data_IF_423806742776
#
_entry.id   IF_423806742776
#
_cell.length_a   1.000
_cell.length_b   1.000
_cell.length_c   1.000
_cell.angle_alpha   90.00
_cell.angle_beta   90.00
_cell.angle_gamma   90.00
#
_symmetry.space_group_name_H-M   'P 1'
#
loop_
_entity.id
_entity.type
_entity.pdbx_description
1 polymer ?
#
# COMPACT_ATOMS: atom_id res chain seq x y z
N UNK A 1 -5.93 22.96 -29.99
CA UNK A 1 -6.23 21.76 -29.09
C UNK A 1 -5.59 21.67 -27.84
N UNK A 2 -5.48 21.53 -27.20
CA UNK A 2 -4.56 20.77 -25.96
C UNK A 2 -4.15 19.37 -26.53
N UNK A 3 -3.49 18.73 -26.49
CA UNK A 3 -3.20 17.61 -26.40
C UNK A 3 -3.59 16.67 -25.50
N UNK A 4 -4.57 15.59 -25.40
CA UNK A 4 -5.18 14.61 -24.87
C UNK A 4 -4.35 13.96 -23.37
N UNK A 5 -4.91 14.56 -22.29
CA UNK A 5 -3.70 13.52 -21.06
C UNK A 5 -3.73 13.06 -20.10
N UNK A 6 -3.27 11.74 -19.64
CA UNK A 6 -3.74 10.99 -18.47
C UNK A 6 -3.82 11.70 -17.25
N UNK A 7 -4.53 11.14 -16.33
CA UNK A 7 -4.29 11.33 -14.99
C UNK A 7 -2.86 11.68 -14.26
N UNK A 8 -2.13 10.62 -14.53
CA UNK A 8 -0.55 10.53 -14.12
C UNK A 8 0.25 12.21 -14.70
N UNK A 9 -0.36 11.73 -16.41
CA UNK A 9 0.44 13.36 -16.79
C UNK A 9 0.18 14.72 -16.28
N UNK A 10 -1.00 14.85 -15.89
CA UNK A 10 -1.95 15.95 -15.19
C UNK A 10 -0.71 16.55 -13.50
N UNK A 11 -0.81 15.10 -13.05
CA UNK A 11 -0.64 15.39 -11.63
C UNK A 11 1.09 15.56 -12.16
N UNK A 12 1.88 14.61 -12.73
CA UNK A 12 3.05 15.05 -12.87
C UNK A 12 3.54 16.73 -13.25
N UNK A 13 3.19 16.59 -14.36
CA UNK A 13 3.41 18.35 -15.32
C UNK A 13 2.73 19.57 -14.20
N UNK A 14 1.73 19.09 -12.82
CA UNK A 14 1.77 20.16 -11.72
C UNK A 14 2.72 19.97 -10.46
N UNK A 15 3.78 19.23 -10.41
CA UNK A 15 5.12 19.13 -9.25
C UNK A 15 6.48 18.86 -10.20
N UNK A 16 6.21 19.26 -11.31
CA UNK A 16 7.71 19.55 -11.84
C UNK A 16 8.10 20.42 -11.85
N UNK A 17 9.22 20.25 -11.23
CA UNK A 17 10.48 21.89 -10.88
C UNK A 17 11.33 22.05 -11.66
N UNK A 18 11.72 20.77 -12.26
CA UNK A 18 12.73 20.76 -13.28
C UNK A 18 12.49 19.54 -14.20
N UNK A 19 12.47 19.56 -15.78
CA UNK A 19 12.22 18.70 -16.51
C UNK A 19 13.06 17.42 -16.75
N UNK A 20 13.30 16.47 -17.05
CA UNK A 20 14.41 15.45 -16.72
C UNK A 20 14.95 16.31 -18.53
N UNK A 21 16.17 15.49 -18.64
CA UNK A 21 17.02 15.17 -19.87
C UNK A 21 17.50 14.40 -20.22
N UNK A 22 18.67 14.13 -21.03
CA UNK A 22 19.29 13.30 -21.59
C UNK A 22 20.19 12.38 -20.39
N UNK A 23 20.57 13.64 -19.50
CA UNK A 23 21.69 13.14 -18.14
C UNK A 23 21.14 13.20 -16.88
N UNK A 24 19.70 13.92 -16.94
CA UNK A 24 19.60 14.20 -15.65
C UNK A 24 17.84 13.14 -14.99
N UNK A 25 17.69 13.13 -14.29
CA UNK A 25 16.00 12.82 -13.70
C UNK A 25 15.64 14.16 -13.73
N UNK A 26 13.94 13.89 -13.68
CA UNK A 26 13.20 15.01 -13.52
C UNK A 26 13.46 15.40 -11.86
N UNK A 27 13.49 16.40 -11.57
CA UNK A 27 13.26 16.80 -9.91
C UNK A 27 11.24 17.17 -9.55
N UNK A 28 10.96 16.25 -8.87
CA UNK A 28 9.70 16.29 -8.50
C UNK A 28 9.11 17.10 -7.36
N UNK A 29 8.38 18.09 -7.17
CA UNK A 29 7.82 18.62 -5.84
C UNK A 29 7.04 17.29 -5.34
N UNK A 30 7.31 17.44 -3.78
CA UNK A 30 6.17 16.32 -2.79
C UNK A 30 5.34 17.28 -2.32
N UNK A 31 4.30 17.00 -2.27
CA UNK A 31 3.43 17.82 -1.32
C UNK A 31 3.22 16.93 0.25
N UNK A 32 3.47 16.15 0.57
CA UNK A 32 3.07 15.24 1.63
C UNK A 32 4.78 13.83 1.82
N UNK A 33 4.87 14.08 2.82
CA UNK A 33 5.91 12.74 3.26
C UNK A 33 5.48 12.57 4.04
N UNK A 34 4.87 11.12 4.36
CA UNK A 34 4.64 9.91 5.54
C UNK A 34 6.04 9.33 6.02
N UNK A 35 5.77 9.07 7.30
CA UNK A 35 6.92 9.01 8.25
C UNK A 35 6.99 7.90 8.92
N UNK A 36 7.82 6.74 9.03
CA UNK A 36 7.19 6.07 10.31
C UNK A 36 8.68 5.69 11.16
N UNK A 37 8.80 4.51 11.95
CA UNK A 37 9.93 4.50 12.61
C UNK A 37 11.30 3.14 11.99
N UNK A 38 10.50 2.50 11.19
CA UNK A 38 11.62 1.89 10.33
C UNK A 38 12.52 2.59 9.61
N UNK A 39 12.06 3.18 8.54
CA UNK A 39 12.72 4.10 7.18
C UNK A 39 13.28 5.25 7.47
N UNK A 40 13.06 5.89 8.55
CA UNK A 40 12.96 7.40 9.24
C UNK A 40 14.37 7.78 10.07
N UNK A 41 15.13 6.76 10.76
CA UNK A 41 16.37 7.30 11.52
C UNK A 41 17.72 7.22 10.59
N UNK A 42 17.75 6.62 9.86
CA UNK A 42 18.85 6.71 8.80
C UNK A 42 18.90 7.72 8.21
N UNK A 43 17.55 8.17 7.35
CA UNK A 43 17.37 9.66 6.84
C UNK A 43 17.63 11.12 7.73
N UNK A 44 17.35 10.83 8.52
CA UNK A 44 17.47 11.60 9.82
C UNK A 44 19.13 12.03 10.49
N UNK A 45 19.72 10.89 10.47
CA UNK A 45 20.99 10.50 10.70
C UNK A 45 21.72 11.22 10.19
N UNK A 46 21.57 11.20 8.76
CA UNK A 46 22.14 11.67 7.19
C UNK A 46 21.99 13.02 7.50
N UNK A 47 20.39 13.86 7.49
CA UNK A 47 20.79 15.24 7.84
C UNK A 47 21.59 15.80 8.55
N UNK A 48 21.66 15.03 9.90
CA UNK A 48 22.52 15.80 11.03
C UNK A 48 23.46 15.71 10.55
N UNK A 49 24.48 14.74 10.24
CA UNK A 49 25.63 14.48 9.88
C UNK A 49 25.90 15.35 8.72
N UNK A 50 25.47 15.83 7.79
CA UNK A 50 25.37 17.11 6.64
C UNK A 50 25.28 18.92 7.56
N UNK A 51 24.29 18.65 8.75
CA UNK A 51 24.13 19.88 9.33
C UNK A 51 22.99 20.47 8.37
N UNK A 52 21.93 19.48 8.02
CA UNK A 52 20.69 20.29 7.28
C UNK A 52 19.55 19.92 8.51
N UNK A 53 18.56 20.67 8.15
CA UNK A 53 17.45 20.88 8.80
C UNK A 53 16.51 19.86 7.55
N UNK A 54 15.40 19.89 8.39
CA UNK A 54 13.92 19.37 7.33
C UNK A 54 13.57 20.45 7.36
N UNK A 55 13.40 20.60 5.65
CA UNK A 55 13.03 21.80 4.91
C UNK A 55 11.31 22.42 5.38
N UNK A 56 10.32 21.29 5.10
CA UNK A 56 8.99 21.10 5.30
C UNK A 56 8.38 20.78 6.46
N UNK A 57 8.39 21.05 7.60
CA UNK A 57 8.00 19.56 8.85
C UNK A 57 6.51 19.70 8.71
N UNK A 58 5.92 20.85 7.91
CA UNK A 58 4.27 21.18 7.82
C UNK A 58 3.79 20.24 6.79
N UNK A 59 5.12 19.82 5.92
CA UNK A 59 4.39 18.47 5.06
C UNK A 59 5.15 17.23 4.97
N UNK A 60 5.21 16.81 6.18
CA UNK A 60 5.61 15.68 6.76
C UNK A 60 4.42 15.37 7.91
N UNK A 61 4.11 13.89 8.15
CA UNK A 61 3.15 13.24 9.52
C UNK A 61 3.83 11.95 9.43
N UNK A 62 4.29 11.87 10.74
CA UNK A 62 4.17 10.66 11.06
C UNK A 62 3.72 9.69 12.40
N UNK A 63 3.36 8.19 12.03
CA UNK A 63 3.43 7.65 12.90
C UNK A 63 4.42 6.47 13.41
N UNK A 64 3.98 5.91 14.76
CA UNK A 64 4.38 4.74 15.31
C UNK A 64 3.73 3.46 14.69
N UNK A 65 4.10 2.52 13.66
CA UNK A 65 3.56 1.70 12.85
C UNK A 65 3.91 -0.29 13.11
N UNK A 66 5.07 0.02 12.32
CA UNK A 66 5.92 -1.02 12.19
C UNK A 66 6.57 -1.84 13.36
N UNK A 67 7.03 -1.29 14.33
CA UNK A 67 7.77 -1.93 15.30
C UNK A 67 7.33 -1.94 16.35
N UNK A 68 5.72 -1.49 16.58
CA UNK A 68 5.18 -1.22 17.77
C UNK A 68 4.48 -3.00 18.17
N UNK A 69 4.70 -3.02 19.79
CA UNK A 69 3.81 -4.01 20.16
C UNK A 69 2.11 -3.89 20.11
N UNK A 70 1.90 -4.83 19.60
CA UNK A 70 0.25 -5.01 19.67
C UNK A 70 -0.51 -5.48 20.53
N UNK A 71 0.14 -5.89 21.70
CA UNK A 71 -0.77 -5.84 23.21
C UNK A 71 -0.30 -4.77 23.99
N UNK A 72 -1.14 -4.36 24.49
CA UNK A 72 -1.70 -3.10 25.57
C UNK A 72 -0.39 -2.91 26.30
N UNK A 73 -0.28 -1.55 27.08
CA UNK A 73 1.30 -1.70 28.35
C UNK A 73 0.53 -2.90 29.37
N UNK A 74 1.68 -3.01 30.27
CA UNK A 74 1.46 -3.29 31.33
C UNK A 74 0.91 -2.82 32.35
N UNK A 75 0.32 -3.18 33.78
CA UNK A 75 0.43 -2.06 34.42
C UNK A 75 0.90 -1.35 35.28
N UNK A 76 2.29 -0.93 34.74
CA UNK A 76 3.97 -0.19 35.14
C UNK A 76 3.41 0.88 33.65
N UNK A 77 2.99 0.47 32.98
CA UNK A 77 2.95 1.08 31.61
C UNK A 77 3.94 0.47 30.45
N UNK A 78 4.09 -0.64 30.99
CA UNK A 78 5.39 -1.00 29.95
C UNK A 78 5.16 -1.43 28.50
N UNK A 79 5.69 -1.90 27.96
CA UNK A 79 5.12 -2.19 26.43
C UNK A 79 5.97 -3.71 26.07
N UNK A 80 5.34 -4.70 25.80
CA UNK A 80 6.15 -6.06 25.28
C UNK A 80 6.91 -6.14 24.27
N UNK A 81 8.16 -5.04 24.01
CA UNK A 81 8.58 -5.32 23.18
C UNK A 81 9.28 -6.53 22.14
N UNK A 82 8.89 -7.03 21.16
CA UNK A 82 9.36 -8.25 20.36
C UNK A 82 10.77 -8.24 20.38
N UNK A 83 11.95 -6.98 20.28
CA UNK A 83 13.40 -6.68 19.96
C UNK A 83 13.32 -5.28 20.84
N UNK A 84 14.85 -4.87 21.71
CA UNK A 84 15.12 -3.77 21.96
C UNK A 84 15.36 -2.79 20.71
N UNK A 85 15.95 -3.69 19.86
CA UNK A 85 15.78 -2.67 18.47
C UNK A 85 14.63 -2.05 17.78
N UNK A 86 13.77 -3.10 18.08
CA UNK A 86 11.89 -2.22 17.79
C UNK A 86 11.45 -1.09 18.68
N UNK A 87 12.02 -0.74 20.13
CA UNK A 87 12.17 0.15 21.04
C UNK A 87 12.94 1.43 20.54
N UNK A 88 14.42 1.32 19.93
CA UNK A 88 14.94 2.09 19.94
C UNK A 88 14.59 2.78 18.68
N UNK A 89 14.16 2.21 17.85
CA UNK A 89 13.36 2.60 16.26
C UNK A 89 12.39 3.52 16.83
N UNK A 90 11.14 3.06 17.64
CA UNK A 90 10.12 3.92 18.34
C UNK A 90 10.29 5.12 18.52
N UNK A 91 11.35 5.07 19.74
CA UNK A 91 12.09 6.15 20.76
C UNK A 91 12.99 6.92 19.75
N UNK A 92 13.63 6.78 18.46
CA UNK A 92 14.12 7.78 18.07
C UNK A 92 13.55 8.45 16.97
N UNK A 93 12.54 7.57 16.18
CA UNK A 93 11.18 8.88 15.54
C UNK A 93 10.65 9.58 16.33
N UNK A 94 10.46 9.64 17.77
CA UNK A 94 10.00 10.47 18.89
C UNK A 94 10.96 11.23 18.91
N UNK A 95 12.02 11.25 19.08
CA UNK A 95 13.21 12.55 19.30
C UNK A 95 13.47 12.81 18.01
N UNK A 96 13.65 12.38 16.66
CA UNK A 96 13.56 13.23 15.52
C UNK A 96 11.71 13.95 15.13
N UNK A 97 10.98 13.97 15.58
CA UNK A 97 10.05 14.52 15.39
C UNK A 97 10.02 15.87 16.14
N UNK A 98 10.16 15.49 17.47
CA UNK A 98 10.51 16.81 18.37
C UNK A 98 11.55 17.29 18.28
N UNK A 99 12.61 17.22 17.20
CA UNK A 99 13.62 18.08 17.01
C UNK A 99 12.96 18.91 15.96
N UNK A 100 12.49 18.52 15.15
CA UNK A 100 12.35 18.90 13.60
C UNK A 100 10.54 19.72 13.31
N UNK A 101 10.01 19.51 14.50
CA UNK A 101 8.44 20.23 14.52
C UNK A 101 7.73 19.01 13.82
N UNK A 102 8.12 18.33 13.78
CA UNK A 102 6.92 17.27 13.04
C UNK A 102 6.14 16.51 13.47
N UNK A 103 4.60 16.64 13.01
CA UNK A 103 3.62 16.02 13.65
C UNK A 103 3.71 14.19 13.83
N UNK A 104 3.46 13.79 14.90
CA UNK A 104 3.60 12.48 15.21
C UNK A 104 2.45 11.65 16.07
N UNK A 105 1.99 10.94 15.53
CA UNK A 105 0.78 10.03 16.01
C UNK A 105 1.78 8.99 16.49
N UNK A 106 1.77 9.38 17.66
CA UNK A 106 2.58 8.05 19.23
C UNK A 106 1.68 7.71 19.69
N UNK A 107 1.80 7.18 20.84
CA UNK A 107 1.33 6.32 22.08
C UNK A 107 0.13 6.84 22.30
N UNK A 108 -0.14 8.75 22.53
CA UNK A 108 -0.78 9.16 22.72
C UNK A 108 -1.96 9.63 22.00
N UNK A 109 -1.79 9.47 20.77
CA UNK A 109 -3.00 9.80 19.62
C UNK A 109 -3.62 9.03 19.38
N UNK A 110 -5.12 8.91 19.85
CA UNK A 110 -6.11 8.39 19.18
C UNK A 110 -6.18 7.94 17.74
N UNK A 111 -5.66 8.56 16.70
CA UNK A 111 -4.92 8.06 15.52
C UNK A 111 -3.68 7.62 15.19
N UNK A 112 -3.07 7.17 16.01
CA UNK A 112 -2.33 6.41 15.89
C UNK A 112 -2.57 5.06 14.97
N UNK A 113 -1.76 4.44 13.93
CA UNK A 113 -2.39 2.88 13.31
C UNK A 113 -1.27 3.30 11.82
N UNK A 114 -1.75 2.14 10.94
CA UNK A 114 -0.67 1.86 10.13
C UNK A 114 -0.94 3.04 8.98
N UNK A 115 0.60 3.89 8.93
CA UNK A 115 0.91 5.23 8.40
C UNK A 115 -0.62 5.22 6.81
N UNK A 116 -0.58 4.15 5.81
CA UNK A 116 -1.49 3.81 4.73
C UNK A 116 -2.88 3.90 4.98
N UNK A 117 -3.62 4.00 6.42
CA UNK A 117 -4.37 4.06 7.19
C UNK A 117 -4.80 5.17 7.79
N UNK A 118 -3.82 5.76 8.24
CA UNK A 118 -4.14 6.73 8.84
C UNK A 118 -3.91 8.58 8.22
N UNK A 119 -2.90 8.30 7.51
CA UNK A 119 -3.07 9.37 6.50
C UNK A 119 -4.08 9.73 5.27
N UNK A 120 -4.72 8.85 4.73
CA UNK A 120 -6.27 8.95 4.62
C UNK A 120 -7.51 8.89 5.48
N UNK A 121 -7.70 8.62 6.53
CA UNK A 121 -8.59 8.95 7.67
C UNK A 121 -8.66 10.04 8.24
N UNK A 122 -7.31 10.99 7.89
CA UNK A 122 -7.14 12.10 8.89
C UNK A 122 -8.13 13.30 7.42
N UNK A 123 -7.71 12.62 6.34
CA UNK A 123 -7.90 13.31 5.18
C UNK A 123 -6.47 14.12 4.40
N UNK A 124 -5.60 13.87 4.73
CA UNK A 124 -4.42 14.17 4.56
C UNK A 124 -3.89 13.82 3.18
N UNK A 125 -4.62 12.57 2.81
CA UNK A 125 -4.22 12.12 1.09
C UNK A 125 -5.25 13.04 0.69
N UNK A 126 -5.00 13.57 -0.24
CA UNK A 126 -6.23 14.58 -0.95
C UNK A 126 -5.76 14.63 -3.04
N UNK A 127 -6.60 14.41 -3.90
CA UNK A 127 -6.60 14.26 -4.90
C UNK A 127 -5.26 15.36 -5.86
N UNK A 128 -4.84 14.61 -6.54
CA UNK A 128 -3.53 15.72 -7.05
C UNK A 128 -2.46 15.58 -6.40
N UNK A 129 -2.02 15.33 -5.18
CA UNK A 129 -0.70 15.40 -4.59
C UNK A 129 -0.10 14.59 -4.87
N UNK A 130 1.35 14.86 -5.10
CA UNK A 130 2.34 13.93 -4.43
C UNK A 130 2.86 13.45 -2.98
N UNK A 131 3.02 12.10 -2.68
CA UNK A 131 2.96 11.58 -1.48
C UNK A 131 3.76 10.34 -1.35
N UNK A 132 4.92 10.52 -0.69
CA UNK A 132 5.99 9.83 -0.22
C UNK A 132 6.02 9.12 1.03
N UNK A 133 6.77 7.79 1.05
CA UNK A 133 7.02 6.91 2.30
C UNK A 133 7.91 6.14 1.93
N UNK A 134 8.71 5.53 3.25
CA UNK A 134 9.70 4.77 3.38
C UNK A 134 9.17 3.19 2.93
N UNK A 135 7.81 2.95 3.05
CA UNK A 135 7.24 2.17 2.64
C UNK A 135 6.59 1.54 1.20
N UNK A 136 6.50 0.51 0.55
CA UNK A 136 6.24 0.50 -1.33
C UNK A 136 4.95 0.31 -1.10
N UNK A 137 3.86 0.00 0.49
CA UNK A 137 2.41 0.19 0.20
C UNK A 137 1.99 1.67 -0.12
N UNK A 138 2.66 2.60 -0.22
CA UNK A 138 1.94 4.47 -0.03
C UNK A 138 1.58 4.05 -1.74
N UNK A 139 1.36 3.66 -2.46
CA UNK A 139 0.88 3.48 -3.79
C UNK A 139 -0.76 3.30 -3.26
N UNK A 140 -0.85 3.15 -2.24
CA UNK A 140 -2.76 3.20 -1.71
C UNK A 140 -3.43 4.38 -1.34
N UNK A 141 -2.43 4.99 -1.46
CA UNK A 141 -2.67 6.78 -1.76
C UNK A 141 -3.66 6.76 -2.97
N UNK A 142 -2.84 6.38 -3.97
CA UNK A 142 -3.37 6.57 -5.12
C UNK A 142 -5.26 6.47 -5.57
N UNK A 143 -5.67 5.51 -4.58
CA UNK A 143 -7.01 5.22 -4.57
C UNK A 143 -7.56 7.13 -4.66
N UNK A 144 -7.03 7.42 -3.84
CA UNK A 144 -7.77 8.89 -3.92
C UNK A 144 -7.14 10.06 -5.21
N UNK A 145 -6.48 9.71 -6.44
CA UNK A 145 -5.77 10.28 -7.59
C UNK A 145 -4.76 11.12 -7.07
N UNK A 146 -4.02 10.47 -5.72
CA UNK A 146 -2.60 11.18 -5.68
C UNK A 146 -1.63 10.31 -6.54
N UNK A 147 -0.68 11.28 -7.15
CA UNK A 147 0.66 10.19 -6.93
C UNK A 147 1.29 9.66 -5.73
N UNK A 148 1.09 8.90 -5.51
CA UNK A 148 1.86 8.51 -4.36
C UNK A 148 2.62 6.93 -4.56
N UNK A 149 4.02 6.76 -4.07
CA UNK A 149 5.11 5.64 -4.04
C UNK A 149 6.32 5.61 -3.26
N UNK A 150 5.94 4.52 -3.04
CA UNK A 150 7.33 4.38 -2.04
C UNK A 150 8.92 4.56 -2.47
N UNK A 151 9.69 5.06 -1.30
CA UNK A 151 11.36 5.73 -1.56
C UNK A 151 11.99 4.92 -0.56
N UNK A 152 13.29 5.04 -0.86
CA UNK A 152 14.67 4.36 -0.45
C UNK A 152 14.46 5.42 0.77
N UNK A 153 15.38 4.65 1.86
CA UNK A 153 16.05 5.50 3.37
C UNK A 153 16.65 7.03 2.76
N UNK A 154 17.46 6.59 1.74
CA UNK A 154 18.79 7.78 1.30
C UNK A 154 17.19 9.05 0.74
N UNK A 155 16.22 8.57 -0.06
CA UNK A 155 15.20 9.51 -1.00
C UNK A 155 14.61 10.37 0.49
N UNK A 156 14.05 9.36 1.60
CA UNK A 156 13.27 9.50 2.14
C UNK A 156 14.42 11.10 2.97
N UNK A 157 15.96 11.42 3.10
CA UNK A 157 16.19 12.47 3.82
C UNK A 157 16.03 13.19 2.63
N UNK A 158 16.29 12.77 1.24
CA UNK A 158 16.04 14.06 0.48
C UNK A 158 14.84 15.36 0.14
N UNK A 159 14.30 14.21 0.28
CA UNK A 159 12.43 14.83 0.45
C UNK A 159 12.81 15.79 1.50
N UNK A 160 13.14 15.24 2.96
CA UNK A 160 13.07 15.84 4.43
C UNK A 160 13.88 17.45 4.11
N UNK A 161 15.12 17.11 3.16
CA UNK A 161 16.30 18.40 3.38
C UNK A 161 15.40 19.44 2.05
N UNK A 162 14.87 18.79 0.80
CA UNK A 162 14.71 19.83 -0.24
C UNK A 162 12.76 20.01 -0.16
N UNK A 163 12.23 18.95 -0.13
CA UNK A 163 10.52 19.17 -0.46
C UNK A 163 10.84 18.51 -2.23
N UNK A 164 11.84 17.91 -2.70
CA UNK A 164 12.01 17.44 -3.78
C UNK A 164 12.70 16.15 -3.83
N UNK A 165 12.58 15.09 -5.39
CA UNK A 165 12.48 13.76 -5.43
C UNK A 165 13.18 14.09 -6.67
N UNK A 166 14.48 13.40 -7.47
CA UNK A 166 14.78 13.13 -8.42
C UNK A 166 13.98 11.71 -9.04
N UNK A 167 13.20 12.17 -9.75
CA UNK A 167 12.77 10.63 -10.64
C UNK A 167 12.52 10.46 -11.66
N UNK A 168 13.17 9.87 -12.78
CA UNK A 168 12.94 8.99 -14.03
C UNK A 168 11.23 9.46 -14.44
N UNK A 169 10.75 9.53 -15.03
CA UNK A 169 9.13 9.47 -15.70
C UNK A 169 8.32 8.28 -16.08
N UNK A 170 8.00 7.02 -15.18
CA UNK A 170 7.38 6.18 -15.40
C UNK A 170 6.53 6.30 -16.81
N UNK A 171 6.01 5.21 -17.47
CA UNK A 171 5.47 4.58 -18.61
C UNK A 171 3.88 4.66 -17.90
N UNK A 172 3.44 4.68 -18.94
CA UNK A 172 1.34 5.14 -18.58
C UNK A 172 0.91 3.57 -18.90
N UNK A 173 0.58 2.80 -18.04
CA UNK A 173 -0.12 1.50 -17.96
C UNK A 173 -1.96 1.46 -17.32
N UNK A 174 -2.57 1.78 -18.52
CA UNK A 174 -3.74 1.90 -18.34
C UNK A 174 -4.30 0.38 -18.21
N UNK A 175 -5.54 0.32 -17.34
CA UNK A 175 -6.19 -1.17 -16.58
C UNK A 175 -7.57 -0.71 -16.53
N UNK A 176 -8.10 -1.48 -17.27
CA UNK A 176 -10.03 -1.18 -17.78
C UNK A 176 -10.43 -2.36 -16.74
N UNK A 177 -11.30 -2.34 -16.39
CA UNK A 177 -12.43 -3.58 -15.85
C UNK A 177 -13.85 -3.19 -15.85
N UNK A 178 -14.39 -4.12 -16.88
CA UNK A 178 -15.87 -3.58 -17.16
C UNK A 178 -16.48 -4.75 -16.30
N UNK A 179 -17.97 -4.52 -15.93
CA UNK A 179 -19.26 -5.28 -15.67
C UNK A 179 -18.73 -5.16 -14.03
N UNK A 180 -20.00 -6.12 -14.18
CA UNK A 180 -20.34 -6.11 -12.38
C UNK A 180 -19.35 -7.58 -11.72
N UNK A 181 -18.87 -7.49 -10.44
CA UNK A 181 -18.60 -8.77 -10.05
C UNK A 181 -19.07 -9.67 -9.36
N UNK A 182 -18.66 -10.88 -9.52
CA UNK A 182 -20.10 -12.10 -9.07
C UNK A 182 -19.67 -11.82 -7.90
N UNK A 183 -20.98 -12.02 -7.15
CA UNK A 183 -21.19 -12.66 -5.66
C UNK A 183 -20.35 -12.90 -5.39
N UNK A 184 -19.15 -12.94 -4.25
CA UNK A 184 -18.66 -13.48 -3.32
C UNK A 184 -17.20 -12.99 -3.61
N UNK A 185 -17.07 -12.27 -4.79
CA UNK A 185 -15.63 -11.74 -5.74
C UNK A 185 -15.31 -10.25 -4.72
N UNK A 186 -14.32 -9.73 -4.41
CA UNK A 186 -13.95 -8.50 -3.48
C UNK A 186 -12.67 -7.78 -4.71
N UNK A 187 -12.50 -6.55 -3.67
CA UNK A 187 -10.90 -5.95 -4.42
C UNK A 187 -10.15 -6.52 -4.28
N UNK A 188 -9.85 -7.52 -4.07
CA UNK A 188 -8.23 -8.41 -3.59
C UNK A 188 -8.19 -9.11 -4.72
N UNK A 189 -9.20 -10.13 -5.13
CA UNK A 189 -9.94 -10.81 -6.31
C UNK A 189 -9.48 -10.17 -7.15
N UNK A 190 -9.84 -9.14 -7.20
CA UNK A 190 -9.73 -7.83 -8.98
C UNK A 190 -8.10 -7.72 -9.07
N UNK A 191 -7.18 -7.27 -7.97
CA UNK A 191 -6.09 -7.13 -8.04
C UNK A 191 -5.27 -7.92 -8.41
N UNK A 192 -5.31 -9.17 -7.50
CA UNK A 192 -4.60 -10.59 -7.76
C UNK A 192 -4.78 -11.02 -9.05
N UNK A 193 -6.25 -11.17 -9.62
CA UNK A 193 -6.70 -11.59 -10.83
C UNK A 193 -5.33 -10.49 -12.43
N UNK A 194 -5.63 -9.41 -12.01
CA UNK A 194 -4.58 -8.65 -12.65
C UNK A 194 -3.88 -9.03 -12.67
N UNK A 195 -2.90 -8.82 -11.49
CA UNK A 195 -1.23 -9.63 -11.20
C UNK A 195 -1.15 -10.83 -11.80
N UNK A 196 -2.39 -12.10 -11.87
CA UNK A 196 -1.79 -13.58 -12.22
C UNK A 196 -2.04 -13.14 -13.97
N UNK A 197 -2.63 -12.37 -14.39
CA UNK A 197 -2.61 -12.08 -16.01
C UNK A 197 -1.39 -10.92 -16.52
N UNK A 198 -0.51 -9.91 -15.70
CA UNK A 198 -0.14 -9.26 -16.52
C UNK A 198 1.37 -9.68 -15.84
N UNK A 199 1.27 -10.67 -14.64
CA UNK A 199 2.65 -10.79 -14.23
C UNK A 199 2.94 -10.34 -12.96
N UNK A 200 4.00 -10.98 -12.11
CA UNK A 200 4.99 -9.48 -10.78
C UNK A 200 5.81 -8.73 -11.65
N UNK A 201 5.97 -8.54 -12.79
CA UNK A 201 6.98 -7.44 -13.56
C UNK A 201 6.37 -7.00 -14.74
N UNK A 202 4.82 -6.93 -14.32
CA UNK A 202 4.32 -6.31 -15.98
C UNK A 202 4.08 -5.17 -15.70
N UNK A 203 3.82 -4.51 -14.26
CA UNK A 203 3.98 -3.14 -14.31
C UNK A 203 5.35 -2.29 -13.88
N UNK A 204 6.39 -3.59 -14.25
CA UNK A 204 7.83 -2.70 -14.02
C UNK A 204 7.71 -1.24 -14.74
N UNK A 205 8.30 -0.46 -13.92
CA UNK A 205 8.51 1.19 -14.91
C UNK A 205 7.35 1.71 -14.77
N UNK A 206 5.96 1.25 -14.69
CA UNK A 206 5.22 2.50 -15.25
C UNK A 206 4.56 2.52 -13.67
N UNK A 207 3.59 3.69 -14.31
CA UNK A 207 2.19 3.89 -13.12
C UNK A 207 1.16 2.98 -13.57
N UNK A 208 0.31 2.86 -13.07
CA UNK A 208 -0.93 2.16 -13.54
C UNK A 208 -2.13 2.85 -13.09
N UNK A 209 -2.92 3.51 -14.44
CA UNK A 209 -4.51 3.89 -13.88
C UNK A 209 -5.12 2.97 -14.17
N UNK A 210 -6.34 2.36 -12.93
CA UNK A 210 -8.02 1.79 -12.85
C UNK A 210 -8.60 2.52 -13.35
N UNK A 211 -9.30 1.95 -14.33
CA UNK A 211 -10.62 2.97 -14.65
C UNK A 211 -11.65 1.33 -15.39
N UNK A 212 -12.66 1.95 -15.34
CA UNK A 212 -13.73 0.93 -16.08
C UNK A 212 -14.99 0.59 -15.18
N UNK A 213 -16.13 0.55 -15.03
CA UNK A 213 -17.78 0.64 -14.22
C UNK A 213 -17.18 -0.17 -13.47
N UNK A 214 -16.44 -1.45 -13.31
CA UNK A 214 -15.95 -2.20 -12.07
C UNK A 214 -15.70 -1.27 -10.91
N UNK A 215 -14.04 -0.72 -10.90
CA UNK A 215 -13.54 0.23 -10.54
C UNK A 215 -14.71 1.61 -10.11
N UNK A 216 -15.07 2.34 -10.94
CA UNK A 216 -16.22 3.35 -10.48
C UNK A 216 -17.16 3.28 -9.47
N UNK A 217 -17.21 1.81 -9.62
CA UNK A 217 -18.29 0.85 -8.63
C UNK A 217 -17.47 0.87 -7.55
N UNK A 218 -16.80 0.55 -7.00
CA UNK A 218 -15.55 -0.31 -6.36
C UNK A 218 -15.89 1.38 -4.98
N UNK A 219 -16.01 0.72 -3.65
CA UNK A 219 -15.98 1.43 -2.57
C UNK A 219 -14.31 2.13 -2.15
N UNK A 220 -14.35 3.05 -1.39
CA UNK A 220 -12.73 3.66 -1.07
C UNK A 220 -11.97 2.35 -0.79
N UNK A 221 -12.32 1.40 0.37
CA UNK A 221 -11.77 0.52 0.84
C UNK A 221 -11.11 -0.34 -0.29
N UNK A 222 -12.10 -0.65 -1.25
CA UNK A 222 -11.41 -1.30 -2.12
C UNK A 222 -10.91 -0.86 -3.28
N UNK A 223 -10.60 0.40 -3.75
CA UNK A 223 -9.71 0.99 -4.19
C UNK A 223 -8.53 1.28 -3.71
N UNK A 224 -8.52 1.70 -2.26
CA UNK A 224 -7.06 1.35 -1.78
C UNK A 224 -6.52 -0.10 -1.51
N UNK A 225 -7.57 -1.30 -1.90
CA UNK A 225 -6.72 -2.59 -1.63
C UNK A 225 -6.32 -2.82 -3.07
N UNK A 226 -6.81 -2.17 -4.52
CA UNK A 226 -6.65 -2.19 -5.56
C UNK A 226 -5.28 -1.28 -6.13
N UNK A 227 -4.70 -0.21 -5.66
CA UNK A 227 -3.84 0.52 -5.44
C UNK A 227 -2.49 -0.18 -4.58
N UNK A 228 -3.04 -0.56 -3.56
CA UNK A 228 -2.11 -0.78 -2.51
C UNK A 228 -1.38 -2.41 -2.74
N UNK A 229 -2.05 -2.94 -3.66
CA UNK A 229 -1.26 -4.25 -4.38
C UNK A 229 -0.63 -3.83 -5.57
N UNK A 230 -0.60 -2.53 -6.10
CA UNK A 230 -0.04 -2.21 -7.94
C UNK A 230 1.22 -2.43 -7.34
N UNK A 231 1.80 -2.47 -6.39
CA UNK A 231 3.58 -3.07 -6.22
C UNK A 231 3.43 -4.50 -6.32
N UNK A 232 2.77 -5.04 -6.04
CA UNK A 232 3.12 -6.34 -6.19
C UNK A 232 3.12 -6.83 -7.94
N UNK A 233 2.96 -5.97 -8.67
CA UNK A 233 3.17 -6.44 -9.95
C UNK A 233 4.45 -5.70 -10.37
N UNK A 234 5.15 -4.73 -9.62
CA UNK A 234 6.46 -4.38 -9.95
C UNK A 234 5.93 -2.94 -10.42
N UNK A 235 4.78 -2.46 -10.14
CA UNK A 235 4.75 -1.01 -10.46
C UNK A 235 4.81 0.21 -9.74
N UNK A 236 5.69 1.25 -10.61
CA UNK A 236 5.48 2.42 -9.19
C UNK A 236 4.89 2.82 -8.27
N UNK A 237 3.57 3.14 -8.83
CA UNK A 237 2.11 3.19 -8.55
C UNK A 237 1.04 3.32 -9.00
N UNK A 238 -0.22 2.95 -8.46
CA UNK A 238 -1.33 2.59 -8.79
C UNK A 238 -2.55 4.16 -8.58
N UNK A 239 -3.24 4.48 -10.04
CA UNK A 239 -3.94 5.26 -9.58
C UNK A 239 -5.84 5.07 -9.71
N UNK A 240 -6.57 5.79 -9.05
CA UNK A 240 -7.48 5.63 -10.07
C UNK A 240 -8.20 7.35 -9.59
N UNK A 241 -9.02 7.52 -10.48
CA UNK A 241 -9.42 8.99 -10.66
C UNK A 241 -10.54 9.25 -9.56
N UNK A 242 -9.98 10.59 -8.86
CA UNK A 242 -10.98 10.98 -8.18
C UNK A 242 -12.56 10.94 -8.72
N UNK A 243 -13.42 10.73 -7.63
CA UNK A 243 -15.30 10.45 -8.42
C UNK A 243 -16.17 11.41 -7.19
N UNK A 244 -17.40 10.90 -6.96
CA UNK A 244 -18.08 11.51 -5.81
C UNK A 244 -18.08 10.65 -4.90
N UNK A 245 -17.47 9.21 -5.25
CA UNK A 245 -17.15 8.34 -4.16
C UNK A 245 -15.94 8.80 -3.39
N UNK A 246 -14.55 9.29 -3.78
CA UNK A 246 -13.82 9.84 -3.37
C UNK A 246 -14.01 11.22 -2.43
N UNK A 247 -14.59 12.18 -2.95
CA UNK A 247 -14.98 13.13 -2.35
C UNK A 247 -15.92 13.47 -1.19
N UNK A 248 -17.02 12.21 -1.61
CA UNK A 248 -17.99 11.77 -0.28
C UNK A 248 -17.20 11.31 1.23
N UNK A 249 -15.91 10.75 0.74
CA UNK A 249 -15.42 10.41 1.61
C UNK A 249 -14.38 10.62 2.24
N UNK A 250 -14.28 11.91 1.52
CA UNK A 250 -12.97 12.86 2.10
C UNK A 250 -13.81 14.18 2.74
N UNK A 251 -15.20 14.14 2.36
CA UNK A 251 -15.65 15.11 2.90
C UNK A 251 -16.09 15.35 4.54
N UNK A 252 -15.25 16.22 5.68
CA UNK A 252 -15.55 16.53 6.97
C UNK A 252 -14.30 16.33 7.60
N UNK A 253 -13.10 15.31 6.46
CA UNK A 253 -12.01 14.93 7.45
C UNK A 253 -10.84 16.10 8.26
N UNK A 254 -10.30 15.56 9.29
CA UNK A 254 -9.78 16.87 9.85
C UNK A 254 -9.16 17.89 9.00
N UNK A 255 -8.15 16.82 7.95
CA UNK A 255 -7.10 17.74 7.41
C UNK A 255 -7.74 17.96 5.53
N UNK A 256 -9.27 18.12 5.53
CA UNK A 256 -9.83 18.20 4.16
C UNK A 256 -9.97 20.07 4.38
N UNK A 257 -10.10 20.49 3.33
CA UNK A 257 -10.50 21.66 3.20
C UNK A 257 -11.67 22.01 3.64
N UNK A 258 -12.15 23.22 4.63
CA UNK A 258 -13.40 23.40 4.49
C UNK A 258 -14.14 24.32 4.04
N UNK A 259 -15.37 24.86 4.09
CA UNK A 259 -16.15 25.94 3.49
C UNK A 259 -15.92 26.30 1.70
N UNK A 260 -15.34 27.75 1.57
CA UNK A 260 -14.83 28.03 0.39
C UNK A 260 -13.73 27.19 0.03
N UNK A 261 -13.13 26.90 0.62
CA UNK A 261 -11.70 26.29 0.43
C UNK A 261 -11.92 24.75 -0.22
N UNK A 262 -13.04 24.03 0.33
CA UNK A 262 -13.78 22.67 0.23
C UNK A 262 -14.30 22.65 -1.30
N UNK A 263 -14.74 24.27 -1.54
CA UNK A 263 -15.55 24.28 -2.85
C UNK A 263 -14.06 24.44 -4.18
N UNK A 264 -13.51 25.00 -3.73
CA UNK A 264 -11.92 25.24 -4.91
C UNK A 264 -11.34 23.75 -4.79
N UNK A 265 -11.14 23.47 -3.71
CA UNK A 265 -10.71 22.06 -4.07
C UNK A 265 -11.27 21.06 -4.63
N UNK A 266 -13.09 21.17 -4.31
CA UNK A 266 -13.38 19.96 -5.51
C UNK A 266 -13.77 20.95 -6.74
N UNK A 267 -13.79 21.83 -7.37
CA UNK A 267 -13.67 22.31 -8.50
C UNK A 267 -12.42 21.70 -9.52
N UNK A 268 -11.35 22.14 -8.52
CA UNK A 268 -10.08 21.31 -9.15
C UNK A 268 -9.88 20.04 -9.19
N UNK A 269 -10.02 19.33 -8.08
CA UNK A 269 -10.32 17.73 -8.38
C UNK A 269 -11.14 17.05 -9.17
N UNK A 270 -12.44 17.51 -9.55
CA UNK A 270 -13.18 17.32 -10.61
C UNK A 270 -12.54 17.38 -12.21
N UNK A 271 -11.35 18.51 -12.28
CA UNK A 271 -10.46 18.16 -13.01
C UNK A 271 -9.43 16.76 -13.46
N UNK A 272 -9.02 16.50 -12.58
CA UNK A 272 -8.18 15.12 -12.36
C UNK A 272 -8.68 13.62 -12.90
N UNK A 273 -9.01 14.05 -14.06
CA UNK A 273 -9.30 12.71 -14.42
C UNK A 273 -8.56 12.52 -16.27
N UNK A 274 -8.06 11.34 -16.64
CA UNK A 274 -8.05 10.88 -17.92
C UNK A 274 -8.96 11.51 -18.75
N UNK A 275 -8.25 12.10 -19.73
CA UNK A 275 -8.98 13.13 -21.06
C UNK A 275 -9.39 12.31 -21.92
N UNK A 276 -10.66 12.07 -22.58
CA UNK A 276 -11.19 11.63 -24.21
C UNK A 276 -9.93 11.65 -24.68
N UNK A 277 -9.92 9.86 -25.25
CA UNK A 277 -8.91 10.31 -26.45
C UNK A 277 -7.07 10.35 -25.68
N UNK A 278 -7.15 10.54 -24.87
CA UNK A 278 -5.87 10.31 -23.99
C UNK A 278 -5.05 8.56 -24.24
N UNK A 279 -3.95 8.25 -24.66
CA UNK A 279 -3.35 7.30 -25.05
C UNK A 279 -2.06 6.95 -23.61
N UNK A 280 -2.53 5.84 -23.79
CA UNK A 280 -1.65 4.80 -22.54
C UNK A 280 -0.73 4.09 -23.10
N UNK A 281 0.80 3.91 -22.93
CA UNK A 281 1.85 3.47 -23.54
C UNK A 281 1.16 1.64 -23.59
N UNK A 282 0.56 1.46 -22.11
CA UNK A 282 -0.04 0.13 -22.24
C UNK A 282 -0.99 -0.08 -22.23
N UNK A 283 -2.69 -0.71 -22.84
CA UNK A 283 -3.60 -0.71 -22.32
C UNK A 283 -3.87 -2.21 -22.37
N UNK A 284 -4.21 -2.87 -21.10
CA UNK A 284 -5.28 -3.90 -20.91
C UNK A 284 -6.32 -4.19 -20.55
N UNK A 285 -7.37 -4.68 -20.90
CA UNK A 285 -8.99 -5.00 -20.50
C UNK A 285 -9.28 -6.26 -19.99
N UNK A 286 -9.90 -5.83 -18.99
CA UNK A 286 -10.60 -7.48 -18.77
C UNK A 286 -11.87 -6.99 -18.52
N UNK A 287 -12.91 -8.53 -18.78
CA UNK A 287 -14.02 -8.28 -18.25
C UNK A 287 -14.55 -8.81 -17.16
N UNK A 288 -15.26 -8.21 -16.13
CA UNK A 288 -15.51 -8.26 -15.04
C UNK A 288 -15.99 -9.89 -14.15
N UNK A 289 -16.47 -10.29 -15.45
CA UNK A 289 -17.18 -11.76 -15.09
C UNK A 289 -16.36 -12.77 -15.47
N UNK A 290 -15.04 -12.82 -15.73
CA UNK A 290 -13.83 -13.58 -15.38
C UNK A 290 -13.64 -13.24 -14.19
N UNK A 291 -13.57 -12.52 -13.85
CA UNK A 291 -12.83 -12.43 -12.02
C UNK A 291 -14.04 -13.55 -11.10
N UNK A 292 -13.06 -14.08 -10.57
CA UNK A 292 -13.56 -15.33 -9.29
C UNK A 292 -13.27 -15.25 -8.06
N UNK A 293 -13.79 -15.36 -6.77
CA UNK A 293 -12.88 -15.96 -5.88
C UNK A 293 -11.77 -16.69 -6.08
N UNK A 294 -10.61 -16.06 -5.25
CA UNK A 294 -9.14 -16.16 -5.67
C UNK A 294 -8.44 -16.60 -4.38
N UNK A 295 -7.81 -17.75 -4.22
CA UNK A 295 -6.76 -18.24 -3.58
C UNK A 295 -4.77 -17.96 -4.27
N UNK A 296 -3.92 -17.96 -3.46
CA UNK A 296 -2.52 -17.67 -3.85
C UNK A 296 -2.19 -19.10 -3.15
N UNK A 297 -1.71 -19.87 -4.30
CA UNK A 297 -1.24 -21.33 -4.07
C UNK A 297 0.27 -21.36 -3.66
N UNK A 298 1.37 -20.40 -4.22
CA UNK A 298 2.56 -20.35 -4.11
C UNK A 298 3.27 -18.83 -3.10
N UNK A 299 4.52 -18.70 -3.51
CA UNK A 299 5.14 -18.17 -2.33
C UNK A 299 5.19 -16.35 -3.20
N UNK A 300 4.28 -16.08 -4.12
CA UNK A 300 4.11 -14.56 -4.65
C UNK A 300 2.98 -14.52 -5.04
N UNK A 301 1.76 -12.96 -4.89
CA UNK A 301 0.93 -13.03 -5.76
C UNK A 301 0.54 -13.33 -6.97
N UNK A 302 1.61 -13.03 -7.89
CA UNK A 302 1.26 -14.19 -9.15
C UNK A 302 0.95 -15.54 -9.29
N UNK A 303 0.94 -16.46 -8.52
CA UNK A 303 0.77 -17.48 -8.29
C UNK A 303 -0.25 -17.63 -7.80
N UNK A 304 -2.03 -17.22 -8.43
CA UNK A 304 -3.13 -16.84 -8.10
C UNK A 304 -3.54 -18.19 -9.09
N UNK A 305 -5.25 -18.48 -8.23
CA UNK A 305 -6.29 -19.20 -9.46
C UNK A 305 -7.34 -19.18 -8.31
N UNK A 306 -8.55 -19.41 -9.47
CA UNK A 306 -9.95 -19.26 -8.54
C UNK A 306 -9.49 -20.14 -7.57
N UNK A 307 -10.52 -20.05 -6.72
CA UNK A 307 -10.88 -20.87 -5.59
C UNK A 307 -10.99 -22.44 -5.95
N UNK A 308 -11.88 -23.15 -6.87
CA UNK A 308 -12.21 -23.99 -7.43
C UNK A 308 -11.35 -24.24 -8.12
N UNK A 309 -10.20 -23.97 -8.80
CA UNK A 309 -9.18 -24.11 -9.51
C UNK A 309 -8.40 -25.60 -8.92
N UNK A 310 -7.21 -25.94 -9.91
CA UNK A 310 -6.41 -27.02 -9.16
C UNK A 310 -4.69 -26.39 -9.45
N UNK A 311 -3.89 -26.68 -8.20
CA UNK A 311 -2.58 -26.23 -8.54
C UNK A 311 -2.09 -26.56 -9.57
N UNK A 312 -1.42 -25.22 -10.61
CA UNK A 312 -0.92 -25.84 -11.86
C UNK A 312 0.51 -26.24 -11.51
N UNK A 313 0.66 -26.75 -12.47
CA UNK A 313 2.18 -27.81 -13.03
C UNK A 313 3.30 -26.62 -13.20
N UNK A 314 4.54 -26.99 -12.86
CA UNK A 314 5.34 -26.22 -13.21
C UNK A 314 6.49 -25.34 -12.61
N UNK A 315 5.88 -25.14 -11.67
CA UNK A 315 6.55 -24.47 -10.47
C UNK A 315 7.13 -25.28 -9.38
N UNK A 316 7.98 -26.20 -9.71
CA UNK A 316 8.64 -27.49 -8.40
C UNK A 316 8.90 -26.55 -7.65
N UNK A 317 9.69 -25.93 -7.20
CA UNK A 317 10.24 -24.95 -6.06
C UNK A 317 9.05 -24.69 -4.93
N UNK A 318 8.15 -23.74 -5.84
CA UNK A 318 7.39 -23.20 -5.09
C UNK A 318 6.33 -24.86 -4.22
N UNK A 319 6.04 -25.85 -5.33
CA UNK A 319 5.41 -26.72 -4.98
C UNK A 319 6.40 -27.66 -3.55
N UNK A 320 7.12 -27.66 -3.63
CA UNK A 320 7.94 -28.68 -2.66
C UNK A 320 8.06 -27.41 -1.37
N UNK A 321 8.37 -25.85 -1.36
CA UNK A 321 8.35 -25.27 -0.34
C UNK A 321 6.76 -25.41 -0.06
N UNK A 322 5.65 -25.14 -0.07
CA UNK A 322 4.04 -25.51 -0.64
C UNK A 322 4.10 -26.27 0.68
N UNK A 323 4.91 -27.55 -0.03
CA UNK A 323 4.29 -29.12 0.48
C UNK A 323 2.41 -29.18 -0.48
N UNK A 324 2.47 -28.76 -1.53
CA UNK A 324 1.35 -29.09 -2.29
C UNK A 324 1.95 -30.30 -3.83
N UNK A 325 0.89 -30.63 -4.19
CA UNK A 325 1.41 -31.77 -5.58
C UNK A 325 0.20 -30.57 -6.35
N UNK A 326 0.79 -30.55 -7.82
CA UNK A 326 0.44 -30.32 -8.84
C UNK A 326 -0.85 -30.74 -9.65
N UNK A 327 -2.29 -30.49 -9.67
CA UNK A 327 -3.35 -30.92 -9.85
C UNK A 327 -4.59 -30.92 -8.71
N UNK A 328 -3.74 -30.66 -7.41
CA UNK A 328 -4.65 -31.19 -6.27
C UNK A 328 -5.48 -29.70 -6.33
N UNK A 329 -6.77 -29.83 -5.50
CA UNK A 329 -7.72 -29.08 -5.16
C UNK A 329 -7.26 -28.71 -3.69
N UNK A 330 -6.95 -27.01 -3.43
CA UNK A 330 -7.04 -26.63 -1.98
C UNK A 330 -8.69 -26.25 -1.70
N UNK A 331 -9.78 -26.96 -2.33
CA UNK A 331 -10.88 -26.94 -1.40
C UNK A 331 -10.82 -27.94 -0.61
N UNK A 332 -11.44 -27.39 0.79
CA UNK A 332 -11.14 -28.55 2.00
C UNK A 332 -10.10 -28.56 2.65
N UNK A 333 -9.00 -28.37 2.07
CA UNK A 333 -7.92 -28.52 3.03
C UNK A 333 -8.10 -27.48 4.30
N UNK A 334 -7.28 -28.53 5.62
CA UNK A 334 -7.98 -27.47 6.73
C UNK A 334 -7.04 -26.73 7.11
N UNK A 335 -7.22 -25.64 7.93
CA UNK A 335 -6.63 -23.74 8.29
C UNK A 335 -6.70 -24.47 9.41
N UNK A 336 -5.16 -24.24 9.99
CA UNK A 336 -4.83 -24.20 11.44
C UNK A 336 -5.02 -23.03 12.04
N UNK A 337 -4.90 -21.54 10.88
CA UNK A 337 -4.83 -20.31 12.05
C UNK A 337 -5.52 -19.65 10.54
N UNK A 338 -6.27 -18.31 10.88
CA UNK A 338 -6.59 -17.66 9.73
C UNK A 338 -6.18 -15.96 10.59
N UNK A 339 -5.65 -15.45 9.96
CA UNK A 339 -5.07 -13.98 10.00
C UNK A 339 -5.58 -13.02 8.97
N UNK A 340 -6.55 -11.76 9.50
CA UNK A 340 -7.09 -10.96 8.60
C UNK A 340 -5.85 -9.32 9.28
N UNK A 341 -5.43 -8.71 8.73
CA UNK A 341 -4.22 -7.75 9.19
C UNK A 341 -3.88 -7.23 7.86
N UNK A 342 -3.06 -6.31 8.47
CA UNK A 342 -2.04 -5.48 7.35
C UNK A 342 -2.99 -4.53 6.55
N UNK A 343 -1.83 -2.80 5.86
CA UNK A 343 -2.43 -2.26 5.23
C UNK A 343 -3.77 -2.67 3.82
N UNK A 344 -3.42 -3.89 3.57
CA UNK A 344 -3.77 -4.42 2.35
C UNK A 344 -5.84 -3.96 2.88
N UNK A 345 -6.05 -4.92 3.58
CA UNK A 345 -7.36 -5.26 4.12
C UNK A 345 -7.42 -5.59 5.21
N UNK A 346 -7.93 -4.61 6.12
CA UNK A 346 -7.96 -4.28 7.56
C UNK A 346 -8.35 -3.50 8.34
N UNK A 347 -8.91 -2.50 7.26
CA UNK A 347 -9.65 -1.46 7.70
C UNK A 347 -11.39 -2.10 8.00
N UNK A 348 -12.37 -1.32 8.82
CA UNK A 348 -13.52 -1.60 10.06
C UNK A 348 -14.28 -2.70 8.96
N UNK A 349 -14.50 -1.65 7.32
CA UNK A 349 -15.46 -2.64 6.58
C UNK A 349 -14.88 -3.52 6.27
N UNK A 350 -13.64 -3.75 5.96
CA UNK A 350 -13.01 -5.49 5.74
C UNK A 350 -13.19 -6.70 7.10
N UNK A 351 -12.84 -5.69 8.00
CA UNK A 351 -13.29 -6.53 9.37
C UNK A 351 -15.07 -6.41 9.61
N UNK A 352 -15.59 -5.87 9.20
CA UNK A 352 -17.11 -6.19 9.61
C UNK A 352 -17.26 -7.60 8.49
N UNK A 353 -17.01 -7.38 7.15
CA UNK A 353 -17.34 -8.57 6.35
C UNK A 353 -16.73 -9.82 6.67
N UNK A 354 -15.71 -10.11 7.03
CA UNK A 354 -15.44 -11.32 7.82
C UNK A 354 -15.88 -11.64 9.15
N UNK A 355 -16.67 -10.96 9.68
CA UNK A 355 -17.32 -11.30 10.91
C UNK A 355 -18.75 -11.70 10.41
N UNK A 356 -19.18 -11.89 9.10
CA UNK A 356 -20.38 -11.96 8.53
C UNK A 356 -20.11 -13.24 7.63
N UNK A 357 -18.83 -13.62 7.46
CA UNK A 357 -19.12 -15.01 7.10
C UNK A 357 -20.29 -16.34 7.55
N UNK A 358 -20.56 -17.32 6.65
CA UNK A 358 -21.27 -18.21 7.49
C UNK A 358 -20.81 -18.68 8.82
N UNK A 359 -21.76 -18.08 9.81
CA UNK A 359 -21.65 -18.88 11.01
C UNK A 359 -21.71 -20.12 11.00
N UNK A 360 -20.70 -21.10 10.59
CA UNK A 360 -21.02 -22.53 11.19
C UNK A 360 -21.14 -22.84 12.73
N UNK A 361 -21.94 -23.16 12.98
CA UNK A 361 -22.10 -23.34 14.74
C UNK A 361 -21.50 -24.68 14.72
N UNK A 362 -19.91 -24.25 15.27
CA UNK A 362 -19.21 -24.82 15.78
C UNK A 362 -18.05 -24.03 16.66
N UNK A 363 -17.87 -24.52 17.86
CA UNK A 363 -17.57 -24.17 19.23
C UNK A 363 -16.49 -22.81 19.31
N UNK A 364 -16.97 -21.99 20.79
CA UNK A 364 -15.80 -21.24 20.95
C UNK A 364 -14.65 -21.55 21.07
N UNK A 365 -13.72 -20.74 20.71
CA UNK A 365 -11.99 -21.05 20.69
C UNK A 365 -12.16 -21.15 22.68
N UNK A 366 -11.73 -22.04 23.18
CA UNK A 366 -11.31 -22.19 24.15
C UNK A 366 -9.86 -21.21 24.55
N UNK A 367 -10.08 -20.50 25.58
CA UNK A 367 -8.34 -20.03 25.94
C UNK A 367 -7.92 -21.13 26.47
N UNK A 368 -6.75 -21.97 26.22
CA UNK A 368 -6.37 -23.17 26.75
C UNK A 368 -5.31 -22.83 26.58
N UNK A 369 -4.36 -23.35 27.68
CA UNK A 369 -2.86 -22.87 28.07
C UNK A 369 -1.79 -23.35 26.82
N UNK A 370 -0.84 -22.67 26.45
CA UNK A 370 -0.22 -22.95 25.33
C UNK A 370 0.20 -24.42 24.80
N UNK A 371 -0.09 -25.20 23.87
CA UNK A 371 0.65 -26.19 23.63
C UNK A 371 2.15 -26.04 23.94
N UNK A 372 2.29 -27.65 25.08
CA UNK A 372 3.72 -27.78 25.25
C UNK A 372 4.56 -28.41 24.28
N UNK A 373 6.10 -27.67 23.53
CA UNK A 373 6.41 -28.05 22.68
C UNK A 373 6.48 -29.35 22.24
N UNK A 374 6.35 -30.34 21.30
CA UNK A 374 6.31 -31.32 20.98
C UNK A 374 8.05 -31.72 20.30
N UNK A 375 8.48 -32.42 20.75
CA UNK A 375 9.92 -32.72 20.54
C UNK A 375 10.49 -32.59 19.42
N UNK A 376 11.33 -31.79 18.76
CA UNK A 376 11.94 -31.50 17.78
C UNK A 376 12.25 -33.20 17.47
N UNK A 377 12.45 -33.64 16.01
CA UNK A 377 13.04 -34.47 14.98
C UNK A 377 14.01 -33.01 14.38
N UNK A 378 15.41 -33.97 15.00
CA UNK A 378 16.94 -33.29 14.38
C UNK A 378 16.61 -33.60 12.84
N UNK A 379 16.84 -32.34 12.49
CA UNK A 379 17.48 -32.10 10.83
C UNK A 379 18.82 -31.27 10.90
N UNK A 380 19.46 -31.92 9.91
CA UNK A 380 20.80 -31.64 9.63
C UNK A 380 20.64 -29.81 9.66
N UNK A 381 21.49 -29.03 9.72
CA UNK A 381 21.54 -28.00 9.73
C UNK A 381 21.75 -27.28 8.48
N UNK A 382 20.94 -26.43 7.68
CA UNK A 382 21.49 -25.89 6.87
C UNK A 382 22.52 -24.80 6.72
N UNK A 383 23.31 -24.86 5.75
CA UNK A 383 24.40 -23.75 5.39
C UNK A 383 24.02 -22.72 5.53
N UNK A 384 24.61 -21.93 6.89
CA UNK A 384 24.48 -20.64 7.10
C UNK A 384 25.11 -19.47 5.77
N UNK A 385 25.31 -19.36 4.75
CA UNK A 385 25.90 -18.95 3.61
C UNK A 385 25.07 -18.89 2.30
N UNK A 386 23.76 -19.16 2.74
CA UNK A 386 22.89 -19.28 1.38
C UNK A 386 21.87 -18.37 1.85
N UNK A 387 21.75 -17.70 2.77
CA UNK A 387 20.39 -16.58 3.30
C UNK A 387 21.01 -15.26 2.74
N UNK A 388 20.37 -14.66 1.31
CA UNK A 388 20.47 -13.26 1.27
C UNK A 388 19.34 -12.73 2.03
N UNK A 389 19.47 -11.76 2.46
CA UNK A 389 18.01 -10.99 2.94
C UNK A 389 17.34 -10.53 2.13
N UNK A 390 15.97 -11.09 1.39
CA UNK A 390 14.88 -10.38 1.19
C UNK A 390 14.95 -9.38 1.99
N UNK A 391 15.17 -7.76 1.98
CA UNK A 391 14.38 -6.58 2.31
C UNK A 391 13.38 -6.31 1.31
N UNK A 392 12.28 -6.82 1.44
CA UNK A 392 11.37 -5.69 1.17
C UNK A 392 10.71 -4.69 1.90
#
# INVERSE_FOLDING_TARGET
>A
MSEATTLFEKIWRRHLVRPETAETPAVLYIDLQLLHEVTSPQAFAELARRGLDVRRPDRCLATIDHSTPTTPANADGEYAWHTDQARKQVETLYRNCARHDIELHGWDSPNRGIVHVMGPELGATQPGMTIVCGDSHTATHGAFGALAFGIGTTEVGHVLASQCLLQNKPRTLGIRVEGALRPGVTAKDVILHIIGRIGVGGGTGSVIEYFGSTIRNMDMEGRMTVCNMSIECGARAGLVAPDETTFAWLAGRPRTPAGPAWEAALADWKTLRTDDGAVFDRLVEIDAADIEPSITWGIHPGMVMGIGGAVPAGETDALDYMQLEAGASLAGEPVDVVFIGSCTNSRLTDLSRGRRGPARRGRRPAVGPQPRRAAARTRPAADPRRAEPFLQ
#
